data_IF_421252818767
#
_entry.id   IF_421252818767
#
_cell.length_a   1.000
_cell.length_b   1.000
_cell.length_c   1.000
_cell.angle_alpha   90.00
_cell.angle_beta   90.00
_cell.angle_gamma   90.00
#
_symmetry.space_group_name_H-M   'P 1'
#
loop_
_entity.id
_entity.type
_entity.pdbx_description
1 polymer ?
#
# COMPACT_ATOMS: atom_id res chain seq x y z
N UNK A 1 -24.74 -8.09 47.72
CA UNK A 1 -25.13 -8.80 46.45
C UNK A 1 -25.95 -7.29 45.79
N UNK A 2 -25.02 -6.87 44.61
CA UNK A 2 -25.55 -5.45 43.92
C UNK A 2 -25.67 -6.40 42.66
N UNK A 3 -27.65 -6.38 42.15
CA UNK A 3 -27.95 -6.44 40.61
C UNK A 3 -27.59 -5.80 39.62
N UNK A 4 -26.86 -5.95 38.67
CA UNK A 4 -26.94 -5.92 37.63
C UNK A 4 -29.03 -5.60 36.64
N UNK A 5 -29.05 -4.44 36.64
CA UNK A 5 -30.54 -4.68 35.91
C UNK A 5 -30.00 -4.42 34.51
N UNK A 6 -30.49 -5.45 33.89
CA UNK A 6 -30.24 -4.79 32.10
C UNK A 6 -31.38 -3.96 31.87
N UNK A 7 -31.15 -2.50 31.40
CA UNK A 7 -31.74 -1.70 30.73
C UNK A 7 -32.19 -2.20 29.30
N UNK A 8 -33.72 -2.47 28.95
CA UNK A 8 -34.18 -2.91 27.75
C UNK A 8 -34.26 -1.48 27.25
N UNK A 9 -33.38 -1.02 26.71
CA UNK A 9 -33.65 0.30 25.47
C UNK A 9 -33.68 0.09 24.20
N UNK A 10 -34.68 0.54 23.82
CA UNK A 10 -35.07 0.42 22.01
C UNK A 10 -34.02 0.52 21.20
N UNK A 11 -33.72 -0.15 20.16
CA UNK A 11 -32.72 -0.73 19.23
C UNK A 11 -32.39 0.85 18.52
N UNK A 12 -31.16 1.79 18.52
CA UNK A 12 -30.98 2.74 17.92
C UNK A 12 -30.86 2.41 16.41
N UNK A 13 -31.41 3.05 15.26
CA UNK A 13 -31.38 2.84 13.82
C UNK A 13 -29.77 3.20 13.82
N UNK A 14 -29.05 2.11 13.32
CA UNK A 14 -27.76 2.52 13.22
C UNK A 14 -27.30 3.26 11.57
N UNK A 15 -27.18 4.63 11.91
CA UNK A 15 -27.02 5.29 10.70
C UNK A 15 -25.71 5.02 10.34
N UNK A 16 -25.48 4.41 9.13
CA UNK A 16 -24.26 4.06 8.39
C UNK A 16 -23.54 4.74 7.71
N UNK A 17 -22.55 5.30 7.28
CA UNK A 17 -22.09 6.47 6.20
C UNK A 17 -21.64 5.95 5.19
N UNK A 18 -22.42 6.32 3.91
CA UNK A 18 -22.31 6.02 2.97
C UNK A 18 -20.62 6.40 2.81
N UNK A 19 -20.60 4.42 1.75
CA UNK A 19 -19.66 3.48 1.71
C UNK A 19 -18.49 4.75 0.54
N UNK A 20 -17.20 4.41 0.62
CA UNK A 20 -16.45 5.37 0.03
C UNK A 20 -16.63 5.18 -1.65
N UNK A 21 -16.80 6.13 -2.74
CA UNK A 21 -17.09 5.22 -4.00
C UNK A 21 -15.84 3.82 -4.28
N UNK A 22 -14.68 4.55 -4.09
CA UNK A 22 -12.66 3.39 -4.31
C UNK A 22 -13.70 2.26 -4.02
N UNK A 23 -14.98 1.32 -3.32
CA UNK A 23 -14.96 0.67 -2.25
C UNK A 23 -16.19 -0.13 -3.34
N UNK A 24 -17.12 0.75 -4.35
CA UNK A 24 -18.08 0.89 -4.88
C UNK A 24 -17.86 0.45 -6.66
N UNK A 25 -17.02 1.22 -6.83
CA UNK A 25 -16.93 1.57 -8.14
C UNK A 25 -16.00 -0.01 -9.06
N UNK A 26 -16.58 -0.42 -10.13
CA UNK A 26 -16.00 -1.55 -10.72
C UNK A 26 -14.79 -1.27 -11.34
N UNK A 27 -13.59 -1.32 -10.87
CA UNK A 27 -11.91 -1.58 -11.41
C UNK A 27 -11.71 -2.67 -11.52
N UNK A 28 -10.58 -2.61 -12.16
CA UNK A 28 -9.64 -3.51 -12.56
C UNK A 28 -8.44 -3.70 -10.94
N UNK A 29 -8.05 -5.26 -10.74
CA UNK A 29 -7.22 -5.45 -9.93
C UNK A 29 -6.32 -4.43 -10.06
N UNK A 30 -5.85 -3.75 -8.47
CA UNK A 30 -4.17 -2.73 -8.48
C UNK A 30 -4.37 -1.71 -9.78
N UNK A 31 -5.33 -1.20 -9.82
CA UNK A 31 -6.13 0.33 -10.79
C UNK A 31 -5.80 1.01 -9.42
N UNK A 32 -6.05 1.00 -8.64
CA UNK A 32 -5.24 1.88 -7.11
C UNK A 32 -5.11 0.91 -6.28
N UNK A 33 -3.22 1.26 -5.96
CA UNK A 33 -2.51 0.83 -5.23
C UNK A 33 -1.96 2.19 -3.92
N UNK A 34 -2.01 1.21 -2.86
CA UNK A 34 -1.41 1.63 -1.64
C UNK A 34 -0.18 0.95 -1.43
N UNK A 35 1.40 1.51 -1.26
CA UNK A 35 2.17 1.32 -0.82
C UNK A 35 2.46 1.47 0.50
N UNK A 36 3.49 0.48 0.87
CA UNK A 36 3.62 0.61 2.06
C UNK A 36 4.92 -0.45 2.54
N UNK A 37 5.66 0.19 3.46
CA UNK A 37 7.21 -0.53 3.47
C UNK A 37 7.24 -1.43 4.90
N UNK A 38 7.26 -2.97 4.67
CA UNK A 38 7.25 -3.76 6.41
C UNK A 38 8.67 -3.40 6.52
N UNK A 39 8.29 -3.80 8.09
CA UNK A 39 10.03 -3.15 8.22
C UNK A 39 10.99 -4.57 8.97
N UNK A 40 12.11 -4.67 9.03
CA UNK A 40 13.39 -5.29 8.73
C UNK A 40 12.55 -6.52 9.23
N UNK A 41 12.87 -8.02 8.18
CA UNK A 41 13.48 -9.09 8.35
C UNK A 41 14.50 -9.36 8.71
N UNK A 42 14.87 -10.07 9.58
CA UNK A 42 16.46 -10.39 10.02
C UNK A 42 16.79 -12.12 9.47
N UNK A 43 17.34 -12.12 8.05
CA UNK A 43 17.75 -13.49 7.96
C UNK A 43 18.65 -14.07 8.73
N UNK A 44 18.91 -15.27 8.76
CA UNK A 44 19.98 -16.13 9.66
C UNK A 44 21.44 -15.50 9.80
N UNK A 45 21.53 -15.03 8.88
CA UNK A 45 22.98 -14.10 8.34
C UNK A 45 22.79 -12.47 9.24
N UNK A 46 22.02 -12.21 10.05
CA UNK A 46 21.98 -11.12 10.75
C UNK A 46 21.41 -9.70 9.35
N UNK A 47 21.43 -10.08 8.41
CA UNK A 47 21.30 -8.99 7.17
C UNK A 47 19.30 -8.29 7.20
N UNK A 48 19.98 -7.08 7.29
CA UNK A 48 18.40 -6.48 7.22
C UNK A 48 17.62 -6.42 5.88
N UNK A 49 16.63 -7.16 5.67
CA UNK A 49 15.29 -6.65 4.51
C UNK A 49 14.19 -6.37 4.65
N UNK A 50 13.80 -5.83 3.62
CA UNK A 50 12.48 -5.22 3.96
C UNK A 50 11.53 -5.60 2.89
N UNK A 51 10.21 -5.63 3.10
CA UNK A 51 9.06 -5.80 2.38
C UNK A 51 8.36 -4.95 2.12
N UNK A 52 8.50 -4.58 0.38
CA UNK A 52 7.31 -3.55 -0.56
C UNK A 52 6.22 -4.23 -0.24
N UNK A 53 5.18 -3.71 0.12
CA UNK A 53 4.03 -4.02 0.57
C UNK A 53 2.74 -3.53 -0.78
N UNK A 54 2.37 -3.80 -1.98
CA UNK A 54 1.53 -3.67 -2.29
C UNK A 54 0.51 -3.80 -2.53
N UNK A 55 -0.74 -2.84 -2.58
CA UNK A 55 -2.15 -3.34 -1.67
C UNK A 55 -3.08 -2.43 -2.76
N UNK A 56 -4.04 -2.95 -3.32
CA UNK A 56 -4.98 -3.39 -4.21
C UNK A 56 -5.91 -2.45 -3.43
N UNK A 57 -6.69 -1.23 -3.45
CA UNK A 57 -7.48 -0.67 -2.67
C UNK A 57 -9.32 -1.27 -3.31
N UNK A 58 -8.81 -2.05 -3.98
CA UNK A 58 -10.46 -2.26 -5.58
C UNK A 58 -10.49 -3.82 -4.73
N UNK A 59 -9.88 -4.80 -4.69
CA UNK A 59 -9.34 -6.07 -3.95
C UNK A 59 -9.08 -6.60 -3.03
N UNK A 60 -8.77 -5.97 -2.37
CA UNK A 60 -7.51 -5.76 -1.10
C UNK A 60 -6.61 -6.93 -1.35
N UNK A 61 -6.18 -7.51 -2.42
CA UNK A 61 -5.00 -8.29 -2.97
C UNK A 61 -3.71 -7.77 -2.34
N UNK A 62 -2.80 -8.08 -2.05
CA UNK A 62 -1.93 -8.16 -1.69
C UNK A 62 -0.70 -8.46 -2.61
N UNK A 63 0.09 -7.46 -3.21
CA UNK A 63 1.85 -8.39 -3.79
C UNK A 63 2.92 -7.43 -3.30
N UNK A 64 3.58 -8.82 -2.32
CA UNK A 64 4.76 -8.46 -1.70
C UNK A 64 6.06 -8.80 -2.60
N UNK A 65 7.07 -8.03 -2.43
CA UNK A 65 8.44 -7.62 -3.08
C UNK A 65 9.57 -7.69 -1.70
N UNK A 66 10.63 -8.83 -1.52
CA UNK A 66 11.57 -8.20 -0.84
C UNK A 66 12.40 -7.50 -1.39
N UNK A 67 13.38 -6.66 -0.68
CA UNK A 67 14.21 -5.12 -1.16
C UNK A 67 14.95 -5.64 -0.23
N UNK A 68 16.71 -5.69 -0.43
CA UNK A 68 17.72 -5.11 0.86
C UNK A 68 17.58 -4.05 1.66
N UNK A 69 17.02 -2.59 0.81
CA UNK A 69 17.43 -1.50 1.58
C UNK A 69 15.71 -0.77 0.94
N UNK A 70 16.05 0.21 2.14
CA UNK A 70 15.22 1.49 1.63
C UNK A 70 15.75 2.53 0.82
N UNK A 71 15.48 2.02 0.08
CA UNK A 71 16.70 3.10 -1.17
C UNK A 71 15.68 3.30 -1.99
N UNK A 72 15.89 4.44 -2.86
CA UNK A 72 14.78 4.82 -3.96
C UNK A 72 15.13 3.96 -5.17
N UNK A 73 16.37 3.26 -5.61
CA UNK A 73 17.03 2.41 -6.01
C UNK A 73 16.46 0.93 -6.12
N UNK A 74 16.42 0.88 -4.74
CA UNK A 74 15.58 -1.05 -4.44
C UNK A 74 14.30 -0.26 -4.82
N UNK A 75 13.54 0.42 -4.22
CA UNK A 75 12.35 0.64 -4.61
C UNK A 75 11.45 0.57 -5.94
N UNK A 76 12.25 1.54 -6.73
CA UNK A 76 12.31 1.98 -8.45
C UNK A 76 12.17 0.07 -8.76
N UNK A 77 13.10 -0.66 -8.74
CA UNK A 77 13.34 -1.62 -8.92
C UNK A 77 11.98 -2.77 -8.58
N UNK A 78 11.72 -2.75 -7.02
CA UNK A 78 10.25 -3.62 -6.62
C UNK A 78 9.08 -3.48 -7.69
N UNK A 79 8.96 -1.31 -7.92
CA UNK A 79 7.70 -1.35 -8.99
C UNK A 79 7.71 -1.84 -9.98
N UNK A 80 9.29 -1.53 -11.00
CA UNK A 80 9.18 -2.59 -12.25
C UNK A 80 8.58 -3.45 -12.29
N UNK A 81 8.73 -4.54 -11.27
CA UNK A 81 8.69 -6.10 -10.46
C UNK A 81 7.40 -5.92 -10.42
N UNK A 82 6.91 -5.33 -10.04
CA UNK A 82 5.12 -5.19 -9.55
C UNK A 82 4.25 -5.11 -11.25
N UNK A 83 5.03 -4.05 -11.51
CA UNK A 83 4.09 -3.57 -12.65
C UNK A 83 4.25 -5.07 -13.98
N UNK A 84 5.54 -5.62 -14.18
CA UNK A 84 5.30 -6.21 -15.06
C UNK A 84 4.63 -7.64 -14.71
N UNK A 85 4.16 -7.76 -13.76
CA UNK A 85 3.25 -8.81 -13.32
C UNK A 85 1.86 -8.48 -13.13
N UNK A 86 2.02 -7.06 -12.79
CA UNK A 86 0.60 -7.58 -12.37
C UNK A 86 -0.35 -5.93 -13.39
N UNK A 87 0.63 -4.91 -14.29
CA UNK A 87 0.01 -4.26 -15.14
C UNK A 87 0.10 -2.72 -14.53
N UNK A 88 0.27 -2.19 -14.97
CA UNK A 88 -0.09 -0.40 -14.83
C UNK A 88 -0.97 0.05 -14.05
N UNK A 89 -0.63 0.57 -13.08
CA UNK A 89 -1.51 1.21 -11.65
C UNK A 89 -1.89 2.36 -12.25
N UNK A 90 -3.43 2.67 -12.38
CA UNK A 90 -3.44 3.97 -12.56
C UNK A 90 -3.70 5.39 -11.58
N UNK A 91 -3.63 5.01 -10.22
CA UNK A 91 -3.35 5.76 -9.10
C UNK A 91 -2.18 4.78 -7.78
N UNK A 92 -0.96 5.24 -7.28
CA UNK A 92 -0.19 5.10 -6.37
C UNK A 92 -0.81 6.11 -4.90
N UNK A 93 -0.57 5.52 -4.18
CA UNK A 93 -1.09 5.90 -2.67
C UNK A 93 -0.03 5.55 -1.49
N UNK A 94 1.13 6.42 -1.65
CA UNK A 94 1.94 6.14 -0.40
C UNK A 94 1.93 7.16 0.86
N UNK A 95 2.58 6.72 1.64
CA UNK A 95 2.81 7.85 2.88
C UNK A 95 3.97 8.72 2.17
N UNK A 96 4.41 9.90 3.08
CA UNK A 96 5.62 10.76 3.25
C UNK A 96 7.03 10.30 3.04
N UNK A 97 6.77 9.23 3.47
CA UNK A 97 8.53 8.36 3.28
C UNK A 97 8.98 9.50 1.87
N UNK A 98 10.94 9.64 2.64
CA UNK A 98 11.56 10.30 1.48
C UNK A 98 11.74 9.15 0.35
N UNK A 99 12.23 8.04 0.29
CA UNK A 99 12.09 7.10 -0.54
C UNK A 99 10.93 7.43 -1.68
N UNK A 100 9.50 7.48 -1.41
CA UNK A 100 8.48 7.28 -2.31
C UNK A 100 8.73 8.89 -2.53
N UNK A 101 8.76 9.90 -2.08
CA UNK A 101 9.13 11.62 -2.49
C UNK A 101 10.11 11.69 -3.53
N UNK A 102 11.23 11.09 -3.42
CA UNK A 102 12.51 10.69 -4.25
C UNK A 102 11.95 10.05 -5.58
N UNK A 103 11.63 8.80 -5.23
CA UNK A 103 10.76 7.77 -6.11
C UNK A 103 9.98 8.46 -7.29
N UNK A 104 9.01 9.29 -6.94
CA UNK A 104 8.30 10.29 -7.78
C UNK A 104 8.79 11.09 -8.55
N UNK A 105 9.74 11.46 -8.63
CA UNK A 105 11.10 12.54 -9.03
C UNK A 105 11.76 11.83 -9.98
N UNK A 106 12.05 11.07 -9.61
CA UNK A 106 13.15 10.07 -10.66
C UNK A 106 11.93 9.73 -11.49
N UNK A 107 10.75 8.85 -11.33
CA UNK A 107 9.78 8.40 -12.36
C UNK A 107 9.31 9.82 -12.92
N UNK A 108 9.28 10.85 -13.03
CA UNK A 108 8.86 12.34 -13.79
C UNK A 108 10.44 12.41 -14.37
N UNK A 109 11.11 12.36 -13.65
CA UNK A 109 12.75 13.02 -14.62
C UNK A 109 12.59 11.78 -15.73
N UNK A 110 12.22 10.75 -15.48
CA UNK A 110 12.42 9.43 -16.34
C UNK A 110 11.44 9.75 -17.23
N UNK A 111 10.29 10.16 -17.26
CA UNK A 111 9.22 10.50 -18.68
C UNK A 111 9.57 12.23 -19.08
N UNK A 112 10.84 12.89 -18.92
CA UNK A 112 11.35 13.54 -19.74
C UNK A 112 12.41 12.99 -20.67
N UNK A 113 12.66 11.76 -20.18
CA UNK A 113 13.82 11.23 -21.01
C UNK A 113 13.52 10.60 -22.75
N UNK A 114 12.66 9.83 -22.09
CA UNK A 114 11.51 9.06 -23.26
C UNK A 114 11.20 9.66 -24.39
N UNK A 115 12.35 9.43 -25.39
CA UNK A 115 12.20 10.33 -26.84
C UNK A 115 10.57 9.78 -27.79
N UNK A 116 10.60 8.42 -27.35
CA UNK A 116 9.80 7.88 -28.22
C UNK A 116 8.66 7.96 -28.25
N UNK A 117 8.41 8.42 -29.30
CA UNK A 117 6.43 9.27 -29.34
C UNK A 117 5.58 8.22 -29.21
N UNK A 118 5.79 6.77 -29.84
CA UNK A 118 4.91 5.23 -29.21
C UNK A 118 4.79 4.93 -28.05
N UNK A 119 5.67 5.13 -27.32
CA UNK A 119 5.85 5.38 -25.42
C UNK A 119 5.35 6.31 -25.37
N UNK A 120 5.48 7.27 -25.31
CA UNK A 120 4.89 8.95 -24.94
C UNK A 120 3.54 8.56 -24.68
N UNK A 121 2.70 8.36 -26.17
CA UNK A 121 1.25 8.20 -26.57
C UNK A 121 0.58 7.16 -25.53
N UNK A 122 1.50 6.17 -25.02
CA UNK A 122 1.19 4.96 -24.47
C UNK A 122 0.76 5.42 -23.16
N UNK A 123 2.06 6.07 -22.39
CA UNK A 123 2.20 6.70 -21.22
C UNK A 123 1.33 7.87 -20.99
N UNK A 124 0.97 8.65 -21.84
CA UNK A 124 0.26 10.13 -21.71
C UNK A 124 -1.28 9.51 -21.58
N UNK A 125 -1.48 8.16 -22.34
CA UNK A 125 -3.01 7.84 -22.17
C UNK A 125 -3.07 7.18 -20.94
N UNK A 126 -2.06 6.54 -20.31
CA UNK A 126 -2.17 5.64 -18.79
C UNK A 126 -1.35 6.38 -17.58
N UNK A 127 -1.73 7.68 -18.01
CA UNK A 127 -0.97 8.36 -16.57
C UNK A 127 -1.16 7.70 -15.30
N UNK A 128 -0.33 7.78 -14.62
CA UNK A 128 -0.24 7.10 -13.12
C UNK A 128 -0.14 8.48 -12.42
N UNK A 129 -1.66 8.53 -11.86
CA UNK A 129 -1.44 9.39 -10.29
C UNK A 129 -0.53 8.85 -9.11
N UNK A 130 0.06 10.04 -8.50
CA UNK A 130 0.52 9.78 -7.64
C UNK A 130 0.43 10.54 -6.51
N UNK A 131 -0.39 10.09 -5.37
CA UNK A 131 -0.66 10.82 -3.99
C UNK A 131 -0.32 10.61 -2.77
N UNK A 132 0.04 11.38 -2.14
CA UNK A 132 0.68 11.05 -0.54
C UNK A 132 -0.69 11.26 0.27
N UNK A 133 -0.50 10.02 1.17
CA UNK A 133 -1.43 10.01 2.28
C UNK A 133 -1.18 11.69 3.52
N UNK A 134 -1.77 12.32 3.99
CA UNK A 134 -1.53 12.45 5.23
C UNK A 134 -1.44 11.47 6.41
N UNK A 135 -0.66 12.00 7.05
CA UNK A 135 0.15 11.63 7.99
C UNK A 135 -0.48 11.02 8.90
N UNK A 136 -1.06 10.02 9.72
CA UNK A 136 -2.28 8.90 10.63
C UNK A 136 -3.62 9.87 9.66
N UNK A 137 -3.73 10.28 8.70
CA UNK A 137 -5.19 10.49 8.31
C UNK A 137 -6.18 9.27 8.37
N UNK A 138 -7.32 9.30 8.42
CA UNK A 138 -8.47 8.35 8.57
C UNK A 138 -9.08 8.57 6.81
N UNK A 139 -8.33 7.94 5.99
CA UNK A 139 -8.66 8.01 4.81
C UNK A 139 -9.38 6.68 4.92
N UNK A 140 -9.99 5.97 4.01
CA UNK A 140 -10.18 4.73 3.46
C UNK A 140 -8.74 3.94 2.98
N UNK A 141 -8.42 4.97 2.18
CA UNK A 141 -6.89 3.96 2.06
C UNK A 141 -5.85 3.83 2.81
N UNK A 142 -5.67 4.88 3.85
CA UNK A 142 -5.04 5.00 5.06
C UNK A 142 -5.34 3.84 5.66
N UNK A 143 -6.58 3.47 6.00
CA UNK A 143 -7.20 2.20 7.07
C UNK A 143 -6.67 1.13 6.46
N UNK A 144 -7.16 0.84 4.81
CA UNK A 144 -7.04 -0.31 4.01
C UNK A 144 -5.30 -0.74 4.81
N UNK A 145 -4.31 0.46 3.96
CA UNK A 145 -2.96 0.10 4.10
C UNK A 145 -2.78 -0.53 5.55
N UNK A 146 -3.36 -0.03 6.44
CA UNK A 146 -3.05 -0.17 8.23
C UNK A 146 -3.38 -1.33 8.72
N UNK A 147 -5.11 -1.87 8.04
CA UNK A 147 -5.11 -3.26 8.28
C UNK A 147 -4.80 -4.27 7.41
N UNK A 148 -4.13 -3.73 5.97
CA UNK A 148 -3.15 -5.00 5.38
C UNK A 148 -1.67 -5.54 6.28
N UNK A 149 -1.05 -4.15 6.16
CA UNK A 149 0.08 -4.12 7.15
C UNK A 149 -0.41 -4.92 8.38
N UNK A 150 -0.76 -4.33 9.17
CA UNK A 150 -1.49 -5.44 10.35
C UNK A 150 -1.89 -6.83 9.91
N UNK A 151 -2.46 -7.56 8.92
CA UNK A 151 -2.61 -8.86 8.95
C UNK A 151 -1.46 -9.24 8.69
N UNK A 152 -0.68 -8.37 7.25
CA UNK A 152 0.37 -9.02 6.93
C UNK A 152 1.51 -8.87 8.33
N UNK A 153 1.51 -8.19 8.45
CA UNK A 153 2.60 -8.85 10.38
C UNK A 153 2.01 -9.86 11.12
N UNK A 154 0.56 -9.98 11.25
CA UNK A 154 0.19 -10.91 11.97
C UNK A 154 0.86 -12.43 11.07
N UNK A 155 1.01 -12.65 9.92
CA UNK A 155 0.77 -13.58 9.48
C UNK A 155 2.63 -13.65 9.45
N UNK A 156 3.04 -12.59 9.26
CA UNK A 156 4.77 -13.41 9.20
C UNK A 156 4.78 -13.33 10.60
N UNK A 157 4.65 -12.91 11.68
CA UNK A 157 5.01 -13.08 13.47
C UNK A 157 4.23 -14.39 13.48
N UNK A 158 3.52 -15.49 12.67
CA UNK A 158 2.83 -16.90 12.44
C UNK A 158 3.80 -17.85 12.04
N UNK A 159 4.42 -17.14 10.94
CA UNK A 159 4.97 -18.11 10.10
C UNK A 159 6.52 -18.05 10.61
N UNK A 160 7.17 -16.80 10.55
CA UNK A 160 8.53 -16.24 10.94
C UNK A 160 9.13 -16.52 12.24
N UNK A 161 7.66 -16.36 13.53
CA UNK A 161 8.11 -15.72 14.59
C UNK A 161 8.04 -14.12 15.24
N UNK A 162 8.06 -14.75 16.43
CA UNK A 162 8.25 -12.57 16.90
C UNK A 162 9.05 -11.80 17.07
N UNK A 163 10.13 -12.93 16.43
CA UNK A 163 11.72 -11.49 16.67
C UNK A 163 12.15 -11.08 15.22
N UNK A 164 11.17 -11.43 14.05
CA UNK A 164 11.85 -11.45 13.08
C UNK A 164 11.48 -10.21 12.32
N UNK A 165 10.29 -9.86 12.41
CA UNK A 165 9.20 -8.71 12.00
C UNK A 165 9.24 -7.31 12.78
N UNK A 166 10.20 -6.43 12.87
CA UNK A 166 9.88 -5.06 13.21
C UNK A 166 9.21 -3.91 12.86
N UNK A 167 7.99 -4.20 12.72
CA UNK A 167 7.49 -2.85 11.77
C UNK A 167 7.49 -1.52 12.68
N UNK A 168 8.06 -0.43 12.09
CA UNK A 168 7.91 1.35 11.87
C UNK A 168 6.46 1.31 11.77
#
# INVERSE_FOLDING_TARGET
MCAMQKISSTSGVQVTAPLPALRVEQSAPFSVVGIDFGGPLYTKDENKHYIVLFTSAVTRALHLELVNNLTTETFLLALRRFISRRGLCSKILTDNARTFKRSEIELKNSWKVISDPTVKAFYASHKIYWQFIIERASTLVGWLLRKTHSNSKACFTKDCGKNNFISR
#
